data_IF_825860813449
#
_entry.id   IF_825860813449
#
_cell.length_a   1.000
_cell.length_b   1.000
_cell.length_c   1.000
_cell.angle_alpha   90.00
_cell.angle_beta   90.00
_cell.angle_gamma   90.00
#
_symmetry.space_group_name_H-M   'P 1'
#
loop_
_entity.id
_entity.type
_entity.pdbx_description
1 polymer ?
#
# COMPACT_ATOMS: atom_id res chain seq x y z
N UNK A 1 22.78 1.74 -20.47
CA UNK A 1 23.06 1.38 -19.30
C UNK A 1 21.58 1.67 -18.17
N UNK A 2 21.61 1.05 -17.20
CA UNK A 2 19.74 1.25 -17.03
C UNK A 2 20.72 1.43 -15.76
N UNK A 3 20.23 2.87 -15.13
CA UNK A 3 20.59 3.65 -13.87
C UNK A 3 19.58 2.56 -13.17
N UNK A 4 20.46 2.07 -12.29
CA UNK A 4 20.03 1.75 -10.56
C UNK A 4 19.61 2.56 -9.57
N UNK A 5 17.82 2.72 -9.27
CA UNK A 5 17.60 3.71 -8.69
C UNK A 5 18.14 3.19 -7.02
N UNK A 6 19.20 3.63 -6.43
CA UNK A 6 19.65 3.30 -5.16
C UNK A 6 18.33 3.78 -4.70
N UNK A 7 17.49 2.82 -3.21
CA UNK A 7 16.34 2.85 -3.22
C UNK A 7 16.80 3.44 -1.58
N UNK A 8 18.32 3.41 -1.01
CA UNK A 8 18.89 3.56 -0.41
C UNK A 8 18.82 5.16 0.18
N UNK A 9 19.32 5.83 -1.13
CA UNK A 9 19.71 7.09 -1.26
C UNK A 9 18.32 8.06 -1.42
N UNK A 10 17.11 7.84 -1.03
CA UNK A 10 15.99 8.81 -0.98
C UNK A 10 15.98 9.98 -2.04
N UNK A 11 17.18 10.31 -2.55
CA UNK A 11 17.43 11.76 -3.50
C UNK A 11 16.98 11.94 -4.66
N UNK A 12 16.50 10.53 -5.24
CA UNK A 12 15.91 10.56 -6.50
C UNK A 12 14.86 10.00 -6.43
N UNK A 13 14.20 9.40 -5.53
CA UNK A 13 12.82 8.82 -5.19
C UNK A 13 11.93 10.06 -5.29
N UNK A 14 11.89 11.43 -4.98
CA UNK A 14 11.15 12.27 -5.32
C UNK A 14 11.06 12.97 -6.53
N UNK A 15 12.09 12.80 -7.55
CA UNK A 15 11.97 13.40 -8.82
C UNK A 15 10.84 12.50 -9.82
N UNK A 16 10.72 10.70 -9.54
CA UNK A 16 10.15 10.43 -10.15
C UNK A 16 8.18 10.45 -9.47
N UNK A 17 7.94 11.92 -8.82
CA UNK A 17 6.53 11.91 -8.25
C UNK A 17 5.66 11.74 -9.79
N UNK A 18 4.41 10.90 -9.59
CA UNK A 18 3.80 10.23 -10.12
C UNK A 18 2.65 11.53 -10.15
N UNK A 19 3.04 12.34 -11.06
CA UNK A 19 1.62 13.94 -11.29
C UNK A 19 0.56 12.53 -11.25
N UNK A 20 -0.16 11.60 -10.33
CA UNK A 20 -1.85 11.67 -10.50
C UNK A 20 -2.21 12.84 -10.31
N UNK A 21 -2.94 13.57 -11.26
CA UNK A 21 -3.69 14.76 -11.36
C UNK A 21 -4.66 14.58 -10.27
N UNK A 22 -4.79 15.72 -9.33
CA UNK A 22 -5.82 16.00 -8.39
C UNK A 22 -5.59 16.07 -6.85
N UNK A 23 -4.23 15.14 -6.22
CA UNK A 23 -4.37 15.17 -4.97
C UNK A 23 -3.01 14.62 -4.51
N UNK A 24 -2.60 15.17 -3.34
CA UNK A 24 -1.31 13.99 -2.81
C UNK A 24 -1.21 13.23 -2.26
N UNK A 25 -1.04 11.61 -3.37
CA UNK A 25 -1.06 10.22 -2.65
C UNK A 25 -1.27 9.94 -0.74
N UNK A 26 -0.27 10.94 -0.25
CA UNK A 26 0.34 10.33 1.28
C UNK A 26 -0.12 11.24 1.80
N UNK A 27 -0.97 12.01 1.86
CA UNK A 27 -2.56 12.38 2.42
C UNK A 27 -3.86 12.09 2.17
N UNK A 28 -4.18 11.30 1.08
CA UNK A 28 -5.47 11.01 0.82
C UNK A 28 -5.73 9.44 2.30
N UNK A 29 -7.00 10.23 2.82
CA UNK A 29 -7.53 9.47 3.51
C UNK A 29 -7.39 7.65 3.19
N UNK A 30 -7.35 7.19 4.07
CA UNK A 30 -7.49 5.30 3.97
C UNK A 30 -8.69 5.00 3.58
N UNK A 31 -8.68 3.93 2.69
CA UNK A 31 -10.12 3.53 2.25
C UNK A 31 -11.22 4.30 1.73
N UNK A 32 -10.63 5.78 1.36
CA UNK A 32 -11.64 6.74 0.52
C UNK A 32 -11.78 6.00 -0.98
N UNK A 33 -12.46 6.43 -2.14
CA UNK A 33 -12.48 6.14 -3.44
C UNK A 33 -11.32 7.05 -4.16
N UNK A 34 -10.59 7.92 -3.60
CA UNK A 34 -9.24 8.20 -4.36
C UNK A 34 -8.06 6.91 -3.76
N UNK A 35 -7.92 6.79 -2.72
CA UNK A 35 -7.11 5.52 -1.77
C UNK A 35 -7.46 4.80 -2.58
N UNK A 36 -8.79 4.05 -3.25
CA UNK A 36 -9.25 2.77 -3.83
C UNK A 36 -8.61 2.88 -5.16
N UNK A 37 -8.59 4.24 -6.05
CA UNK A 37 -8.53 3.86 -7.15
C UNK A 37 -6.71 4.34 -7.43
N UNK A 38 -5.74 4.87 -6.72
CA UNK A 38 -4.46 4.93 -6.85
C UNK A 38 -4.30 3.67 -6.67
N UNK A 39 -4.45 2.75 -5.68
CA UNK A 39 -4.14 1.20 -5.45
C UNK A 39 -4.73 0.16 -6.99
N UNK A 40 -5.60 0.94 -7.37
CA UNK A 40 -6.71 0.01 -8.43
C UNK A 40 -5.59 -0.06 -9.74
N UNK A 41 -4.94 1.46 -10.04
CA UNK A 41 -3.68 1.58 -11.20
C UNK A 41 -2.61 1.00 -10.84
N UNK A 42 -2.34 0.69 -9.66
CA UNK A 42 -0.89 0.47 -9.23
C UNK A 42 -0.59 -1.13 -9.67
N UNK A 43 0.20 -1.78 -10.52
CA UNK A 43 0.60 -3.55 -10.24
C UNK A 43 1.17 -4.39 -9.11
N UNK A 44 1.27 -3.39 -8.43
CA UNK A 44 1.72 -4.05 -6.95
C UNK A 44 0.90 -2.92 -5.86
N UNK A 45 0.76 -3.70 -4.90
CA UNK A 45 0.41 -3.38 -3.66
C UNK A 45 1.45 -3.81 -2.54
N UNK A 46 1.44 -3.44 -1.33
CA UNK A 46 2.16 -3.74 -0.38
C UNK A 46 1.77 -5.64 0.14
N UNK A 47 0.23 -5.37 -0.01
CA UNK A 47 -0.98 -6.61 0.23
C UNK A 47 -0.49 -8.17 -0.90
N UNK A 48 0.16 -7.14 -2.48
CA UNK A 48 0.02 -8.24 -3.20
C UNK A 48 1.47 -8.45 -3.69
N UNK A 49 2.37 -8.02 -3.07
CA UNK A 49 3.94 -8.19 -3.03
C UNK A 49 4.48 -9.46 -3.55
N UNK A 50 4.29 -10.22 -2.39
CA UNK A 50 4.57 -11.66 -2.30
C UNK A 50 4.04 -12.54 -3.44
N UNK A 51 3.00 -12.36 -3.60
CA UNK A 51 2.24 -12.85 -4.92
C UNK A 51 2.83 -12.45 -6.21
N UNK A 52 3.51 -11.31 -6.49
CA UNK A 52 4.11 -10.61 -7.21
C UNK A 52 5.30 -11.23 -7.93
N UNK A 53 6.33 -11.14 -6.26
CA UNK A 53 7.50 -11.97 -6.34
C UNK A 53 7.18 -13.46 -6.54
N UNK A 54 6.32 -13.79 -6.70
CA UNK A 54 6.17 -15.39 -6.93
C UNK A 54 6.07 -16.43 -5.73
N UNK A 55 5.91 -15.56 -4.72
CA UNK A 55 6.14 -16.62 -3.14
C UNK A 55 4.79 -16.64 -2.67
N UNK A 56 3.66 -16.64 -3.59
CA UNK A 56 2.27 -17.26 -3.39
C UNK A 56 2.35 -18.60 -4.51
N UNK A 57 0.45 -19.00 -4.22
CA UNK A 57 0.36 -19.95 -4.41
C UNK A 57 0.04 -19.70 -6.35
N UNK A 58 0.13 -20.93 -7.11
CA UNK A 58 0.31 -20.67 -8.45
C UNK A 58 -1.09 -19.78 -8.81
N UNK A 59 -2.23 -20.41 -8.36
CA UNK A 59 -3.81 -19.08 -9.14
C UNK A 59 -3.34 -18.44 -8.16
N UNK A 60 -2.93 -17.71 -7.12
CA UNK A 60 -2.99 -16.42 -6.83
C UNK A 60 -2.37 -15.75 -7.52
N UNK A 61 -1.06 -16.38 -8.19
CA UNK A 61 0.54 -15.76 -8.80
C UNK A 61 -0.64 -15.25 -10.23
N UNK A 62 -1.39 -16.24 -10.94
CA UNK A 62 -2.29 -16.51 -12.62
C UNK A 62 -3.35 -14.96 -11.49
N UNK A 63 -4.38 -14.93 -10.84
CA UNK A 63 -5.09 -13.76 -11.11
C UNK A 63 -4.65 -12.67 -10.95
N UNK A 64 -3.30 -12.40 -9.84
CA UNK A 64 -2.82 -11.56 -9.86
C UNK A 64 -1.83 -11.05 -11.60
N UNK A 65 -1.68 -11.63 -12.16
CA UNK A 65 -1.19 -11.30 -13.34
C UNK A 65 -2.16 -10.83 -14.24
N UNK A 66 -3.29 -11.72 -14.05
CA UNK A 66 -4.83 -11.23 -15.32
C UNK A 66 -4.91 -9.98 -14.44
N UNK A 67 -4.85 -9.54 -13.49
CA UNK A 67 -5.54 -8.29 -13.11
C UNK A 67 -4.77 -6.76 -13.30
N UNK A 68 -3.36 -7.39 -13.56
CA UNK A 68 -1.99 -6.38 -13.81
C UNK A 68 -2.29 -6.15 -14.91
N UNK A 69 -3.15 -7.22 -16.31
CA UNK A 69 -2.64 -7.43 -17.94
C UNK A 69 -3.48 -7.56 -18.53
N UNK A 70 -4.57 -7.83 -18.00
CA UNK A 70 -6.12 -8.09 -18.78
C UNK A 70 -7.33 -6.84 -18.20
N UNK A 71 -6.60 -6.29 -16.40
CA UNK A 71 -7.65 -5.43 -15.82
C UNK A 71 -8.79 -6.25 -15.21
N UNK A 72 -8.83 -7.56 -15.62
CA UNK A 72 -10.22 -8.62 -15.04
C UNK A 72 -9.71 -9.01 -13.39
N UNK A 73 -10.37 -8.63 -12.05
CA UNK A 73 -10.39 -9.24 -10.99
C UNK A 73 -11.07 -9.84 -10.72
N UNK A 74 -10.34 -11.41 -10.69
CA UNK A 74 -11.12 -12.47 -10.42
C UNK A 74 -11.18 -12.98 -9.06
N UNK A 75 -10.54 -12.35 -8.08
CA UNK A 75 -10.51 -12.16 -6.53
C UNK A 75 -11.46 -12.69 -5.97
N UNK A 76 -11.85 -14.00 -5.14
CA UNK A 76 -13.14 -13.85 -4.68
C UNK A 76 -12.51 -14.22 -3.26
N UNK A 77 -13.49 -13.19 -2.44
CA UNK A 77 -13.15 -13.65 -1.05
C UNK A 77 -14.02 -14.41 0.02
N UNK A 78 -13.74 -15.14 0.93
CA UNK A 78 -14.75 -15.78 1.19
C UNK A 78 -15.20 -15.25 2.24
N UNK A 79 -16.45 -15.69 3.18
CA UNK A 79 -17.50 -14.99 3.99
C UNK A 79 -16.55 -14.78 5.02
N UNK A 80 -15.44 -15.93 5.84
CA UNK A 80 -14.58 -15.30 6.59
C UNK A 80 -13.20 -14.20 6.35
N UNK A 81 -13.31 -13.93 5.33
CA UNK A 81 -12.04 -12.99 5.01
C UNK A 81 -13.18 -12.01 4.98
N UNK A 82 -13.83 -11.74 4.26
CA UNK A 82 -14.43 -10.33 4.87
C UNK A 82 -15.00 -9.94 6.10
N UNK A 83 -15.70 -10.99 6.74
CA UNK A 83 -15.56 -10.88 8.43
C UNK A 83 -14.56 -9.93 8.89
N UNK A 84 -14.01 -11.02 8.40
CA UNK A 84 -12.26 -10.28 8.94
C UNK A 84 -11.37 -8.87 8.80
N UNK A 85 -12.21 -9.01 7.53
CA UNK A 85 -11.87 -7.07 7.13
C UNK A 85 -12.97 -6.27 7.65
N UNK A 86 -14.00 -6.83 8.03
CA UNK A 86 -14.69 -5.99 8.58
C UNK A 86 -14.23 -5.79 10.22
N UNK A 87 -14.15 -6.85 10.56
CA UNK A 87 -13.33 -6.51 11.77
C UNK A 87 -12.06 -5.50 12.49
N UNK A 88 -11.60 -5.88 11.35
CA UNK A 88 -10.23 -5.53 11.29
C UNK A 88 -10.78 -3.80 11.13
N UNK A 89 -11.48 -3.51 9.67
CA UNK A 89 -11.92 -1.85 9.86
C UNK A 89 -12.28 -1.34 11.26
N UNK A 90 -13.12 -1.97 11.87
CA UNK A 90 -13.85 -1.37 12.97
C UNK A 90 -12.87 -1.19 14.25
N UNK A 91 -11.64 -2.05 14.22
CA UNK A 91 -10.94 -1.92 15.52
C UNK A 91 -9.74 -1.27 15.32
N UNK A 92 -9.16 -0.83 14.44
CA UNK A 92 -8.01 -0.49 13.85
C UNK A 92 -7.86 0.86 14.53
N UNK A 93 -8.54 1.50 15.00
CA UNK A 93 -8.29 2.67 15.94
C UNK A 93 -8.09 2.56 17.69
N UNK A 94 -8.33 1.27 17.49
CA UNK A 94 -8.56 0.89 19.08
C UNK A 94 -7.03 0.16 19.47
N UNK A 95 -6.61 -0.30 18.22
CA UNK A 95 -5.40 -0.46 18.25
C UNK A 95 -4.11 0.55 17.62
N UNK A 96 -4.53 1.52 17.08
CA UNK A 96 -3.86 2.44 17.22
C UNK A 96 -3.55 3.20 18.58
N UNK A 97 -5.16 3.20 19.17
CA UNK A 97 -5.17 4.28 20.51
C UNK A 97 -3.95 3.13 21.78
N UNK A 98 -4.19 2.23 21.79
CA UNK A 98 -3.35 1.15 22.48
C UNK A 98 -1.73 1.72 21.97
N UNK A 99 -1.46 1.55 20.73
CA UNK A 99 -0.09 1.87 20.50
C UNK A 99 0.37 2.92 20.89
N UNK A 100 -0.16 4.21 20.84
CA UNK A 100 -0.36 5.93 21.48
C UNK A 100 0.14 6.04 22.23
N UNK A 101 -1.38 5.38 23.42
CA UNK A 101 -1.18 5.45 24.60
C UNK A 101 -0.44 4.27 25.14
N UNK A 102 0.07 3.65 25.30
CA UNK A 102 0.58 2.63 25.93
C UNK A 102 2.28 2.19 25.22
N UNK A 103 2.01 1.92 24.46
CA UNK A 103 3.58 1.46 23.56
C UNK A 103 4.51 2.31 23.13
N UNK A 104 4.33 3.46 22.15
CA UNK A 104 5.40 4.52 22.22
C UNK A 104 5.77 5.20 23.07
N UNK A 105 4.82 5.90 24.01
CA UNK A 105 5.08 6.52 25.35
C UNK A 105 6.13 5.77 26.54
N UNK A 106 6.03 4.54 25.86
CA UNK A 106 7.03 3.68 26.98
C UNK A 106 8.07 3.15 26.49
N UNK A 107 8.46 2.87 24.82
CA UNK A 107 9.42 2.15 24.09
C UNK A 107 10.26 3.64 23.47
N UNK A 108 9.17 4.76 22.96
CA UNK A 108 9.92 5.38 22.33
C UNK A 108 9.30 7.27 22.22
N UNK A 109 9.16 7.62 23.36
CA UNK A 109 8.51 8.29 24.30
C UNK A 109 8.72 10.00 23.50
N UNK A 110 9.81 9.94 22.19
CA UNK A 110 9.45 11.15 21.48
C UNK A 110 9.72 11.01 20.06
N UNK A 111 8.41 9.66 19.65
CA UNK A 111 7.83 9.70 18.35
C UNK A 111 6.56 9.46 18.49
N UNK A 112 5.90 10.77 17.54
CA UNK A 112 4.88 10.95 17.41
C UNK A 112 3.84 10.25 16.11
N UNK A 113 2.76 9.34 16.16
CA UNK A 113 2.16 8.61 15.07
C UNK A 113 1.19 9.60 14.38
N UNK A 114 1.26 9.20 13.28
CA UNK A 114 0.52 9.88 12.12
C UNK A 114 -0.14 8.78 11.25
N UNK A 115 -1.45 9.01 10.60
CA UNK A 115 -1.70 8.17 9.69
C UNK A 115 -1.18 8.66 8.02
N UNK A 116 -1.05 7.90 7.31
CA UNK A 116 -0.43 8.10 6.02
C UNK A 116 -1.41 7.60 5.42
N UNK A 117 -1.46 7.96 4.05
CA UNK A 117 -2.16 7.52 2.64
C UNK A 117 -1.48 6.24 1.96
N UNK A 118 -1.35 6.89 0.96
CA UNK A 118 -0.27 6.10 -0.54
C UNK A 118 0.69 6.55 -0.74
N UNK A 119 1.86 6.05 -0.68
CA UNK A 119 2.96 6.07 -0.82
C UNK A 119 3.43 4.98 -2.05
N UNK A 120 3.58 5.84 -3.15
CA UNK A 120 4.16 5.17 -4.58
C UNK A 120 5.31 4.84 -4.54
N UNK A 121 6.08 3.92 -4.92
CA UNK A 121 7.15 3.28 -5.20
C UNK A 121 7.44 3.22 -6.94
N UNK A 122 7.82 3.92 -7.37
CA UNK A 122 7.76 4.21 -9.14
C UNK A 122 9.04 3.33 -9.72
N UNK A 123 8.72 2.52 -10.40
CA UNK A 123 9.51 2.42 -11.60
C UNK A 123 10.05 3.66 -12.80
N UNK A 124 11.03 3.21 -13.50
CA UNK A 124 11.28 4.45 -14.20
C UNK A 124 10.51 4.62 -15.68
N UNK A 125 9.91 3.41 -15.91
CA UNK A 125 8.30 3.12 -17.08
C UNK A 125 7.35 3.50 -16.42
N UNK A 126 6.91 3.02 -15.22
CA UNK A 126 5.91 3.11 -14.78
C UNK A 126 5.88 3.76 -13.12
N UNK A 127 5.19 5.15 -12.68
CA UNK A 127 4.98 5.81 -11.63
C UNK A 127 4.61 5.44 -10.92
N UNK A 128 3.49 4.61 -11.18
CA UNK A 128 2.68 3.53 -10.34
C UNK A 128 2.81 2.29 -9.94
N UNK A 129 3.98 2.01 -10.38
CA UNK A 129 4.94 0.26 -10.37
C UNK A 129 3.74 -0.34 -8.75
N UNK A 130 4.49 0.36 -8.23
CA UNK A 130 3.88 -0.37 -6.57
C UNK A 130 3.98 0.79 -5.16
N UNK A 131 2.51 0.31 -4.76
CA UNK A 131 1.93 1.47 -4.24
C UNK A 131 1.79 0.88 -2.79
N UNK A 132 2.61 1.71 -1.71
CA UNK A 132 1.96 1.28 -0.37
C UNK A 132 1.12 2.17 0.67
N UNK A 133 0.51 1.53 1.43
CA UNK A 133 -0.76 2.70 2.34
C UNK A 133 0.06 1.62 3.85
N UNK A 134 0.61 2.49 4.46
CA UNK A 134 0.97 1.70 5.85
C UNK A 134 -0.25 2.44 7.04
N UNK A 135 -0.54 2.10 7.69
CA UNK A 135 -1.61 2.09 8.62
C UNK A 135 -1.14 3.59 9.48
N UNK A 136 0.24 3.40 9.39
CA UNK A 136 1.11 4.96 10.12
C UNK A 136 2.08 4.67 10.01
N UNK A 137 2.62 6.38 10.36
CA UNK A 137 4.37 6.35 10.72
C UNK A 137 4.86 7.08 11.75
#
# INVERSE_FOLDING_TARGET
MEESVDIAKHEKYHQLKSDIPGENPKTTKQKSETWFNIRNRSSVTGNTCLTASGQGKLKDMQAHYDRVKTGIDNRQFTEAQVSNMNYGTSHEIDTIATVVARVLPSMFPELDYFEEGCTPLPKAKNPLFMVVSPDGS
#
